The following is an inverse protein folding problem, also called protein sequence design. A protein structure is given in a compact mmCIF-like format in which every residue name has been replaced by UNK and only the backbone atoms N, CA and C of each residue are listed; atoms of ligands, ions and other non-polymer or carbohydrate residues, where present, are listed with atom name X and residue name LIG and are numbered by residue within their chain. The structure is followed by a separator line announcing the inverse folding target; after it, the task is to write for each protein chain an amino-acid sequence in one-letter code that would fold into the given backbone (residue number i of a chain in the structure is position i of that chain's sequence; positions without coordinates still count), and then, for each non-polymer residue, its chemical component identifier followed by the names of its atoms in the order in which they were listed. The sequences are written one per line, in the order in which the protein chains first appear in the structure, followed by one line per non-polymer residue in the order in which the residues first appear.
data_IF_561232783224
#
_entry.id   IF_561232783224
#
_cell.length_a   1.000
_cell.length_b   1.000
_cell.length_c   1.000
_cell.angle_alpha   90.00
_cell.angle_beta   90.00
_cell.angle_gamma   90.00
#
_symmetry.space_group_name_H-M   'P 1'
#
loop_
_entity.id
_entity.type
_entity.pdbx_description
1 polymer ?
#
# COMPACT_ATOMS: atom_id res chain seq x y z
N UNK A 1 -1.11 -12.60 -33.70
CA UNK A 1 -1.57 -13.07 -31.77
C UNK A 1 -1.03 -13.81 -30.84
N UNK A 2 -0.34 -14.79 -31.28
CA UNK A 2 0.28 -15.94 -30.71
C UNK A 2 1.20 -15.23 -29.51
N UNK A 3 2.18 -14.06 -29.67
CA UNK A 3 3.39 -13.69 -29.18
C UNK A 3 2.68 -12.54 -28.48
N UNK A 4 1.41 -11.85 -28.57
CA UNK A 4 1.42 -10.61 -27.82
C UNK A 4 1.46 -10.68 -26.22
N UNK A 5 1.20 -11.75 -25.62
CA UNK A 5 0.78 -11.60 -24.24
C UNK A 5 2.18 -11.90 -23.70
N UNK A 6 3.07 -13.04 -24.84
CA UNK A 6 4.97 -13.12 -24.45
C UNK A 6 5.40 -11.59 -24.33
N UNK A 7 5.21 -10.72 -25.20
CA UNK A 7 5.33 -9.53 -25.63
C UNK A 7 5.61 -8.34 -24.36
N UNK A 8 4.00 -8.69 -23.49
CA UNK A 8 3.49 -8.03 -22.93
C UNK A 8 4.38 -8.20 -21.44
N UNK A 9 4.30 -9.69 -21.29
CA UNK A 9 5.05 -10.17 -20.13
C UNK A 9 7.11 -9.50 -19.82
N UNK A 10 7.31 -10.19 -21.13
CA UNK A 10 8.41 -9.79 -21.20
C UNK A 10 9.41 -7.96 -21.09
N UNK A 11 8.48 -7.26 -21.23
CA UNK A 11 8.04 -5.89 -21.05
C UNK A 11 8.19 -5.73 -19.27
N UNK A 12 6.93 -6.20 -18.64
CA UNK A 12 6.81 -5.68 -17.35
C UNK A 12 8.06 -6.63 -16.81
N UNK A 13 8.70 -7.90 -17.09
CA UNK A 13 9.61 -8.30 -16.38
C UNK A 13 10.93 -7.63 -16.26
N UNK A 14 11.20 -7.10 -17.72
CA UNK A 14 12.65 -6.02 -17.72
C UNK A 14 12.31 -5.23 -16.94
N UNK A 15 11.02 -4.51 -17.38
CA UNK A 15 10.92 -3.17 -16.30
C UNK A 15 11.24 -3.65 -14.38
N UNK A 16 10.72 -4.98 -14.10
CA UNK A 16 11.12 -5.00 -12.52
C UNK A 16 12.32 -5.75 -12.48
N UNK A 17 12.82 -5.89 -13.42
CA UNK A 17 14.50 -6.28 -13.39
C UNK A 17 15.20 -5.04 -13.36
N UNK A 18 15.04 -4.30 -14.36
CA UNK A 18 15.66 -2.77 -14.02
C UNK A 18 15.07 -1.93 -13.30
N UNK A 19 14.21 -1.54 -12.21
CA UNK A 19 13.67 -1.17 -11.34
C UNK A 19 14.59 -2.12 -9.81
N UNK A 20 14.86 -3.32 -9.83
CA UNK A 20 15.47 -4.22 -8.67
C UNK A 20 17.20 -3.50 -8.44
N UNK A 21 17.50 -3.36 -10.45
CA UNK A 21 18.78 -2.83 -10.30
C UNK A 21 19.54 -1.15 -10.13
N UNK A 22 18.02 -0.58 -10.10
CA UNK A 22 18.03 0.71 -9.52
C UNK A 22 17.94 0.84 -7.83
N UNK A 23 17.47 0.18 -7.01
CA UNK A 23 17.63 -0.41 -5.88
C UNK A 23 16.33 -0.23 -5.14
N UNK A 24 15.01 -0.38 -6.04
CA UNK A 24 13.95 -0.88 -5.95
C UNK A 24 13.41 -2.08 -5.27
N UNK A 25 13.24 -2.24 -4.06
CA UNK A 25 12.85 -3.71 -3.22
C UNK A 25 11.55 -4.12 -3.23
N UNK A 26 10.58 -3.63 -3.49
CA UNK A 26 9.20 -4.05 -3.75
C UNK A 26 8.28 -3.55 -4.60
N UNK A 27 7.41 -4.03 -5.76
CA UNK A 27 6.45 -3.29 -5.83
C UNK A 27 5.04 -3.77 -6.00
N UNK A 28 4.30 -3.05 -6.41
CA UNK A 28 2.86 -3.04 -6.08
C UNK A 28 1.65 -3.13 -7.10
N UNK A 29 0.75 -4.07 -7.56
CA UNK A 29 0.39 -3.89 -8.37
C UNK A 29 -1.06 -4.28 -8.03
N UNK A 30 -2.24 -3.59 -8.35
CA UNK A 30 -3.37 -3.00 -8.29
C UNK A 30 -3.83 -3.63 -9.58
N UNK A 31 -4.52 -5.16 -9.46
CA UNK A 31 -5.05 -5.94 -10.73
C UNK A 31 -6.76 -5.63 -10.93
N UNK A 32 -7.06 -4.20 -11.11
CA UNK A 32 -8.33 -3.68 -11.51
C UNK A 32 -7.97 -3.85 -13.24
N UNK A 33 -9.31 -4.62 -13.78
CA UNK A 33 -9.64 -3.92 -15.29
C UNK A 33 -10.69 -2.82 -15.35
N UNK A 34 -10.22 -1.99 -16.34
CA UNK A 34 -11.59 -1.01 -16.26
C UNK A 34 -13.06 -1.02 -16.33
N UNK A 35 -13.71 -0.18 -16.27
CA UNK A 35 -15.02 -0.54 -16.18
C UNK A 35 -15.63 -0.43 -17.56
N UNK A 36 -16.84 -0.43 -17.93
CA UNK A 36 -17.05 -0.41 -19.43
C UNK A 36 -17.51 0.78 -19.76
N UNK A 37 -16.72 0.91 -20.79
CA UNK A 37 -16.75 2.45 -21.46
C UNK A 37 -15.57 3.31 -20.58
N UNK A 38 -15.34 2.75 -20.08
CA UNK A 38 -13.62 3.67 -19.37
C UNK A 38 -12.12 3.01 -19.99
N UNK A 39 -11.22 3.86 -20.46
CA UNK A 39 -10.34 3.76 -21.22
C UNK A 39 -8.96 4.01 -20.14
N UNK A 40 -8.25 3.04 -19.72
CA UNK A 40 -6.89 3.42 -18.72
C UNK A 40 -6.28 4.67 -19.84
N UNK A 41 -5.65 4.42 -20.85
CA UNK A 41 -4.50 4.67 -21.72
C UNK A 41 -5.19 5.32 -22.77
N UNK A 42 -5.05 4.61 -23.59
CA UNK A 42 -5.99 4.49 -24.75
C UNK A 42 -7.05 4.73 -25.45
N UNK A 43 -7.70 5.88 -25.55
CA UNK A 43 -8.79 6.42 -25.71
C UNK A 43 -9.12 5.74 -27.01
N UNK A 44 -10.85 4.68 -27.12
CA UNK A 44 -11.19 4.22 -27.88
C UNK A 44 -10.31 2.87 -28.41
N UNK A 45 -11.00 2.01 -27.96
CA UNK A 45 -10.56 0.57 -27.72
C UNK A 45 -11.53 -0.22 -28.94
N UNK A 46 -10.20 -0.60 -30.24
CA UNK A 46 -11.07 -1.93 -30.99
C UNK A 46 -12.02 -2.52 -30.56
N UNK A 47 -13.71 -2.93 -31.04
CA UNK A 47 -14.82 -2.89 -30.62
C UNK A 47 -14.30 -5.05 -30.55
N UNK A 48 -13.87 -5.39 -31.21
CA UNK A 48 -13.30 -6.73 -31.20
C UNK A 48 -12.31 -7.12 -29.80
N UNK A 49 -11.57 -5.83 -29.28
CA UNK A 49 -10.59 -6.38 -27.45
C UNK A 49 -11.74 -6.23 -27.03
N UNK A 50 -11.64 -7.43 -25.91
CA UNK A 50 -12.40 -7.55 -25.03
C UNK A 50 -11.62 -7.69 -23.62
N UNK A 51 -12.56 -6.59 -22.70
CA UNK A 51 -11.88 -6.41 -21.42
C UNK A 51 -11.95 -7.74 -20.76
N UNK A 52 -10.24 -7.89 -20.20
CA UNK A 52 -10.49 -8.80 -19.12
C UNK A 52 -11.40 -8.88 -17.54
N UNK A 53 -11.98 -10.40 -17.57
CA UNK A 53 -12.60 -9.93 -16.03
C UNK A 53 -11.70 -9.82 -14.82
N UNK A 54 -12.03 -9.77 -13.82
CA UNK A 54 -11.29 -9.69 -12.51
C UNK A 54 -9.79 -11.09 -12.61
N UNK A 55 -10.74 -12.11 -12.26
CA UNK A 55 -9.88 -13.11 -11.86
C UNK A 55 -9.02 -13.94 -13.26
N UNK A 56 -9.19 -12.99 -14.55
CA UNK A 56 -8.31 -13.50 -15.60
C UNK A 56 -7.09 -12.20 -15.81
N UNK A 57 -7.38 -11.14 -15.73
CA UNK A 57 -6.22 -10.06 -14.89
C UNK A 57 -5.29 -10.38 -13.96
N UNK A 58 -6.08 -11.16 -12.91
CA UNK A 58 -5.18 -11.30 -11.71
C UNK A 58 -3.90 -12.48 -12.03
N UNK A 59 -4.92 -13.73 -12.51
CA UNK A 59 -3.91 -14.83 -13.32
C UNK A 59 -3.25 -14.47 -14.24
N UNK A 60 -3.47 -13.27 -14.84
CA UNK A 60 -2.45 -13.07 -16.23
C UNK A 60 -1.10 -12.56 -15.66
N UNK A 61 -1.06 -11.42 -14.29
CA UNK A 61 0.07 -10.82 -13.64
C UNK A 61 0.44 -11.79 -12.77
N UNK A 62 0.06 -12.66 -12.03
CA UNK A 62 0.67 -13.84 -11.41
C UNK A 62 1.41 -14.70 -12.12
N UNK A 63 0.86 -15.18 -13.48
CA UNK A 63 1.82 -15.75 -14.65
C UNK A 63 2.90 -14.74 -14.85
N UNK A 64 2.70 -13.94 -15.20
CA UNK A 64 3.95 -13.01 -15.86
C UNK A 64 4.95 -12.87 -14.21
N UNK A 65 4.39 -12.72 -13.31
CA UNK A 65 5.23 -12.66 -11.74
C UNK A 65 5.95 -13.78 -11.23
N UNK A 66 5.29 -14.96 -12.04
CA UNK A 66 5.57 -16.31 -11.37
C UNK A 66 6.81 -16.37 -12.55
N UNK A 67 6.56 -15.65 -13.84
CA UNK A 67 8.47 -16.11 -14.57
C UNK A 67 9.13 -15.15 -13.90
N UNK A 68 8.86 -14.34 -13.76
CA UNK A 68 10.19 -13.34 -12.87
C UNK A 68 10.73 -13.81 -11.48
N UNK A 69 10.27 -14.78 -11.00
CA UNK A 69 9.95 -15.18 -9.81
C UNK A 69 11.63 -16.71 -10.48
N UNK A 70 11.06 -17.17 -11.34
CA UNK A 70 12.00 -18.00 -11.96
C UNK A 70 13.25 -17.74 -12.95
N UNK A 71 12.93 -16.70 -13.24
CA UNK A 71 14.27 -16.17 -13.37
C UNK A 71 15.04 -15.10 -12.16
N UNK A 72 14.72 -15.32 -11.38
CA UNK A 72 15.64 -14.95 -10.01
C UNK A 72 15.44 -13.26 -10.16
N UNK A 73 14.49 -12.58 -10.58
CA UNK A 73 14.02 -11.00 -10.65
C UNK A 73 13.23 -10.96 -9.35
N UNK A 74 12.07 -11.78 -8.97
CA UNK A 74 11.53 -11.34 -8.21
C UNK A 74 11.67 -12.44 -7.00
N UNK A 75 11.79 -11.97 -5.48
CA UNK A 75 12.03 -13.02 -4.76
C UNK A 75 10.97 -13.82 -3.57
N UNK A 76 10.07 -12.67 -3.73
CA UNK A 76 9.00 -13.33 -3.03
C UNK A 76 7.30 -12.84 -3.43
N UNK A 77 6.49 -13.12 -3.64
CA UNK A 77 4.93 -13.03 -4.06
C UNK A 77 3.99 -13.39 -2.30
N UNK A 78 3.01 -12.09 -2.24
CA UNK A 78 2.26 -11.43 -1.06
C UNK A 78 1.41 -10.96 -1.85
N UNK A 79 0.86 -10.17 -0.73
CA UNK A 79 -0.94 -9.67 -0.85
C UNK A 79 -0.61 -8.63 -0.14
N UNK A 80 -1.33 -7.02 -0.14
CA UNK A 80 -1.40 -5.62 0.68
C UNK A 80 -1.64 -6.45 2.09
N UNK A 81 -3.17 -7.10 1.84
CA UNK A 81 -3.81 -7.87 2.75
C UNK A 81 -3.12 -8.75 4.09
N UNK A 82 -2.40 -9.66 3.04
CA UNK A 82 -1.66 -10.38 4.18
C UNK A 82 0.11 -9.80 4.55
N UNK A 83 0.20 -8.66 4.11
CA UNK A 83 1.57 -8.23 4.60
C UNK A 83 1.34 -6.80 5.95
N UNK A 84 -0.09 -6.30 5.51
CA UNK A 84 -0.43 -4.79 6.39
C UNK A 84 -2.03 -4.41 6.94
N UNK A 85 -2.70 -6.17 6.97
CA UNK A 85 -3.71 -5.86 7.80
C UNK A 85 -4.47 -7.44 8.15
N UNK A 86 -3.67 -8.36 8.00
CA UNK A 86 -3.80 -9.83 8.81
C UNK A 86 -3.28 -10.01 10.10
N UNK A 87 -2.36 -9.29 10.07
CA UNK A 87 -1.79 -9.02 11.80
C UNK A 87 -2.43 -7.72 13.01
N UNK A 88 -3.00 -8.51 13.71
CA UNK A 88 -3.36 -7.58 14.98
C UNK A 88 -2.48 -6.26 15.22
N UNK A 89 -1.12 -6.74 15.11
CA UNK A 89 -0.09 -5.42 15.82
C UNK A 89 -0.26 -4.83 14.46
N UNK A 90 -0.99 -4.92 13.22
CA UNK A 90 -1.00 -3.62 12.14
C UNK A 90 -0.99 -2.70 12.27
N UNK A 91 -0.48 -1.44 11.58
CA UNK A 91 -0.62 -0.02 11.44
C UNK A 91 -0.51 0.57 10.29
N UNK A 92 -2.03 1.45 10.16
CA UNK A 92 -2.06 2.32 9.43
C UNK A 92 -0.87 2.63 8.67
N UNK A 93 -0.17 3.63 9.37
CA UNK A 93 1.19 4.08 9.41
C UNK A 93 2.30 3.20 8.41
N UNK A 94 2.28 2.02 8.47
CA UNK A 94 3.41 0.99 7.54
C UNK A 94 2.73 0.55 6.19
N UNK A 95 1.28 1.02 6.04
CA UNK A 95 0.85 0.63 4.87
C UNK A 95 1.32 1.76 3.63
N UNK A 96 2.05 1.14 2.08
CA UNK A 96 2.82 1.82 1.29
C UNK A 96 1.47 3.31 1.06
N UNK A 97 1.47 4.19 0.99
CA UNK A 97 0.82 5.02 0.98
C UNK A 97 1.30 5.58 -0.86
N UNK A 98 0.35 5.20 -2.15
CA UNK A 98 0.74 5.28 -3.30
C UNK A 98 -0.46 5.91 -3.89
N UNK A 99 -0.52 7.39 -4.67
CA UNK A 99 -1.51 8.31 -5.07
C UNK A 99 -2.25 7.38 -5.99
N UNK A 100 -3.53 7.44 -5.54
CA UNK A 100 -4.40 6.90 -6.65
C UNK A 100 -5.17 5.23 -6.50
N UNK A 101 -4.21 4.48 -5.06
CA UNK A 101 -4.42 3.69 -5.01
C UNK A 101 -6.06 3.10 -4.20
N UNK A 102 -6.52 2.23 -4.27
CA UNK A 102 -8.18 2.18 -3.55
C UNK A 102 -8.01 2.08 -2.20
N UNK A 103 -7.20 1.19 -1.39
CA UNK A 103 -7.09 1.16 -0.10
C UNK A 103 -6.90 3.01 0.71
N UNK A 104 -6.03 3.66 0.02
CA UNK A 104 -6.39 5.11 0.54
C UNK A 104 -7.86 6.03 0.43
N UNK A 105 -8.17 5.69 -0.76
CA UNK A 105 -9.66 6.25 -0.75
C UNK A 105 -10.97 4.97 -0.47
N UNK A 106 -10.85 4.43 0.35
CA UNK A 106 -11.41 3.08 1.19
C UNK A 106 -11.60 4.23 2.71
N UNK A 107 -10.05 3.75 3.17
CA UNK A 107 -9.33 4.30 4.33
C UNK A 107 -10.20 5.97 4.66
N UNK A 108 -10.37 6.74 3.87
CA UNK A 108 -10.59 8.19 3.60
C UNK A 108 -12.45 7.95 4.19
N UNK A 109 -12.92 7.30 3.59
CA UNK A 109 -14.03 6.95 3.56
C UNK A 109 -14.91 6.24 4.96
N UNK A 110 -13.63 5.32 5.33
CA UNK A 110 -13.89 4.56 6.72
C UNK A 110 -13.57 5.41 7.86
N UNK A 111 -12.62 6.46 7.76
CA UNK A 111 -12.33 7.42 8.65
C UNK A 111 -13.71 8.56 9.06
N UNK A 112 -14.04 8.88 7.22
CA UNK A 112 -15.55 9.72 7.82
C UNK A 112 -16.20 9.19 8.45
N UNK A 113 -16.59 8.03 8.66
CA UNK A 113 -17.66 6.92 9.22
C UNK A 113 -17.59 7.01 10.99
N UNK A 114 -16.27 6.90 10.77
CA UNK A 114 -15.73 6.10 12.47
C UNK A 114 -15.81 7.47 12.93
N UNK A 115 -15.25 8.86 12.81
CA UNK A 115 -15.66 10.36 13.02
C UNK A 115 -17.03 10.79 13.69
N UNK A 116 -18.11 10.32 12.64
CA UNK A 116 -19.38 10.33 12.77
C UNK A 116 -19.93 9.69 13.66
N UNK A 117 -19.76 8.50 13.74
CA UNK A 117 -20.07 7.30 14.85
C UNK A 117 -19.61 8.23 16.71
N UNK A 118 -18.15 8.05 16.23
CA UNK A 118 -17.53 9.05 16.99
C UNK A 118 -18.22 10.12 17.98
N UNK A 119 -18.58 11.11 16.95
CA UNK A 119 -19.63 12.54 17.49
C UNK A 119 -21.13 11.87 18.27
N UNK A 120 -21.63 10.97 17.49
CA UNK A 120 -22.81 10.06 17.92
C UNK A 120 -22.64 9.82 18.95
N UNK A 121 -21.64 8.72 19.47
CA UNK A 121 -21.35 8.54 21.18
C UNK A 121 -20.99 9.72 21.63
N UNK A 122 -20.52 11.01 21.72
CA UNK A 122 -20.46 11.92 22.39
C UNK A 122 -21.67 12.48 22.60
N UNK A 123 -22.61 12.90 21.83
CA UNK A 123 -24.04 13.59 21.64
C UNK A 123 -25.01 12.08 22.65
N UNK A 124 -24.86 11.08 22.57
CA UNK A 124 -25.41 9.92 23.84
C UNK A 124 -24.77 10.36 24.73
N UNK A 125 -23.39 10.03 25.23
CA UNK A 125 -23.41 10.57 26.29
C UNK A 125 -23.52 11.45 27.11
N UNK A 126 -23.77 12.78 26.53
CA UNK A 126 -23.80 13.87 27.13
C UNK A 126 -25.51 13.82 27.13
N UNK A 127 -26.20 13.72 27.03
CA UNK A 127 -27.88 13.05 27.19
C UNK A 127 -27.91 12.41 28.44
N UNK A 128 -27.13 11.53 28.60
CA UNK A 128 -27.11 10.30 29.67
C UNK A 128 -26.44 11.20 30.79
N UNK A 129 -25.63 11.99 31.59
CA UNK A 129 -25.08 12.68 32.27
C UNK A 129 -25.98 13.74 32.24
N UNK A 130 -27.22 14.32 31.74
CA UNK A 130 -28.25 14.92 32.25
C UNK A 130 -29.56 14.98 33.31
N UNK A 131 -28.97 13.07 33.94
CA UNK A 131 -30.51 12.40 34.24
C UNK A 131 -29.94 11.50 35.62
N UNK A 132 -28.83 11.35 35.83
CA UNK A 132 -28.16 10.54 37.46
C UNK A 132 -26.93 10.91 37.40
N UNK A 133 -26.25 11.28 38.77
CA UNK A 133 -24.92 11.28 39.05
C UNK A 133 -24.78 9.90 39.57
N UNK A 134 -23.48 9.77 39.19
CA UNK A 134 -22.87 8.44 39.96
C UNK A 134 -22.15 7.60 38.73
N UNK A 135 -20.89 7.36 38.56
CA UNK A 135 -20.15 6.18 38.49
C UNK A 135 -19.76 6.41 37.30
N UNK A 136 -18.30 6.01 37.74
CA UNK A 136 -16.89 5.27 36.76
C UNK A 136 -17.28 5.16 35.39
N UNK A 137 -16.07 5.31 34.92
CA UNK A 137 -15.77 5.05 33.58
C UNK A 137 -14.71 4.76 34.06
N UNK A 138 -14.53 3.28 34.17
CA UNK A 138 -13.10 1.92 34.25
C UNK A 138 -12.93 2.02 32.64
N UNK A 139 -11.57 3.20 32.08
CA UNK A 139 -11.09 2.66 30.58
C UNK A 139 -10.54 1.65 30.45
N UNK A 140 -11.16 0.62 30.37
CA UNK A 140 -10.61 -0.49 30.08
C UNK A 140 -9.96 -0.33 28.54
N UNK A 141 -8.42 -0.06 28.69
CA UNK A 141 -7.63 0.26 27.64
C UNK A 141 -6.81 -1.21 27.25
N UNK A 142 -7.88 -1.97 26.99
CA UNK A 142 -7.59 -3.13 26.07
C UNK A 142 -7.18 -2.53 24.51
N UNK A 143 -5.55 -2.44 24.53
CA UNK A 143 -5.21 -2.67 23.10
C UNK A 143 -5.87 -2.74 22.16
N UNK A 144 -7.09 -2.30 21.60
CA UNK A 144 -7.98 -2.45 20.82
C UNK A 144 -7.47 -1.94 19.20
N UNK A 145 -7.29 -3.00 18.96
CA UNK A 145 -6.51 -2.96 17.58
C UNK A 145 -7.28 -2.30 16.16
N UNK A 146 -6.55 -1.09 15.92
CA UNK A 146 -6.60 0.65 15.25
C UNK A 146 -8.11 0.07 14.21
N UNK A 147 -9.36 0.69 14.88
CA UNK A 147 -10.65 0.48 13.77
C UNK A 147 -11.00 0.66 12.25
N UNK A 148 -9.90 1.67 12.06
CA UNK A 148 -9.33 1.99 10.68
C UNK A 148 -8.48 0.53 10.12
N UNK A 149 -7.71 -0.20 10.89
CA UNK A 149 -6.77 -1.36 9.88
C UNK A 149 -8.07 -2.43 10.35
N UNK A 150 -9.07 -2.50 11.11
CA UNK A 150 -9.82 -3.60 11.25
C UNK A 150 -10.78 -3.38 9.95
N UNK A 151 -11.75 -2.63 9.95
CA UNK A 151 -12.64 -2.23 9.28
C UNK A 151 -12.17 -2.09 7.32
N UNK A 152 -10.70 -1.88 7.27
CA UNK A 152 -9.76 -1.89 6.09
C UNK A 152 -9.71 -3.47 5.69
N UNK A 153 -9.15 -4.44 6.89
CA UNK A 153 -8.74 -5.78 6.95
C UNK A 153 -10.32 -6.55 6.33
N UNK A 154 -11.35 -6.36 6.85
CA UNK A 154 -12.47 -6.42 6.59
C UNK A 154 -12.60 -6.67 5.05
N UNK A 155 -12.47 -5.12 4.67
CA UNK A 155 -12.81 -4.65 3.02
C UNK A 155 -11.87 -5.24 2.32
N UNK A 156 -10.52 -5.42 2.44
CA UNK A 156 -9.85 -5.93 1.15
C UNK A 156 -9.80 -7.51 1.31
N UNK A 157 -10.15 -8.20 2.32
CA UNK A 157 -10.34 -9.54 2.55
C UNK A 157 -10.57 -10.62 1.59
N UNK A 158 -12.03 -10.12 1.20
CA UNK A 158 -12.84 -10.80 -0.31
C UNK A 158 -12.32 -10.75 -2.11
N UNK A 159 -11.35 -9.77 -1.80
CA UNK A 159 -10.66 -9.67 -2.83
C UNK A 159 -9.03 -8.96 -2.76
N UNK A 160 -8.58 -9.49 -1.71
CA UNK A 160 -6.96 -9.43 -1.32
C UNK A 160 -5.69 -10.07 -2.56
N UNK A 161 -6.19 -11.06 -3.47
CA UNK A 161 -5.69 -10.90 -4.60
C UNK A 161 -5.50 -10.40 -5.51
N UNK A 162 -6.22 -9.01 -5.49
CA UNK A 162 -6.32 -7.40 -6.58
C UNK A 162 -4.86 -7.35 -6.06
N UNK A 163 -4.65 -7.12 -4.70
CA UNK A 163 -3.24 -6.20 -4.33
C UNK A 163 -2.40 -6.72 -4.02
N UNK A 164 -1.57 -6.85 -5.18
CA UNK A 164 -0.57 -8.29 -5.24
C UNK A 164 1.01 -7.39 -4.81
N UNK A 165 1.73 -7.39 -3.90
CA UNK A 165 3.12 -7.12 -3.76
C UNK A 165 3.87 -7.89 -4.32
N UNK A 166 4.76 -7.85 -4.66
CA UNK A 166 6.34 -8.59 -5.21
C UNK A 166 7.40 -8.00 -4.55
N UNK A 167 8.41 -8.82 -3.88
CA UNK A 167 9.28 -8.39 -3.11
C UNK A 167 10.13 -8.45 -4.38
N UNK A 168 11.52 -7.44 -4.85
CA UNK A 168 12.61 -7.70 -5.53
C UNK A 168 13.47 -7.85 -5.01
N UNK A 169 13.70 -7.56 -3.43
CA UNK A 169 14.81 -7.41 -2.48
C UNK A 169 14.52 -7.99 -1.25
N UNK A 170 14.98 -8.29 -0.06
CA UNK A 170 14.51 -9.06 1.33
C UNK A 170 14.12 -7.63 1.73
N UNK A 171 13.39 -7.73 2.54
CA UNK A 171 12.84 -6.49 3.49
C UNK A 171 13.83 -5.65 4.69
N UNK A 172 14.75 -6.85 4.94
CA UNK A 172 15.92 -6.32 5.58
C UNK A 172 16.93 -5.54 4.38
N UNK A 173 16.36 -5.87 3.30
CA UNK A 173 17.67 -4.64 2.18
C UNK A 173 17.37 -3.15 2.47
N UNK A 174 15.96 -2.86 2.74
CA UNK A 174 15.05 -1.60 3.05
C UNK A 174 15.77 -1.04 4.38
N UNK A 175 15.84 -1.81 5.63
CA UNK A 175 16.43 -1.28 6.35
C UNK A 175 17.40 -0.93 6.39
N UNK A 176 18.60 -1.84 5.85
CA UNK A 176 20.03 -1.39 5.79
C UNK A 176 19.91 -0.09 4.94
N UNK A 177 19.48 -0.01 3.86
CA UNK A 177 19.61 1.16 3.15
C UNK A 177 18.81 2.32 3.82
N UNK A 178 17.58 2.17 4.23
CA UNK A 178 17.83 3.29 5.57
C UNK A 178 18.60 3.53 6.56
N UNK A 179 19.20 2.57 6.89
CA UNK A 179 20.54 2.72 7.99
C UNK A 179 21.50 3.39 7.53
N UNK A 180 21.88 3.23 5.72
CA UNK A 180 22.63 4.35 4.97
C UNK A 180 22.23 5.21 4.66
N UNK A 181 21.14 5.87 4.45
CA UNK A 181 20.85 6.80 4.15
C UNK A 181 20.83 8.02 5.63
N UNK A 182 20.46 7.47 6.31
CA UNK A 182 20.25 8.11 7.78
C UNK A 182 21.92 8.56 8.00
N UNK A 183 22.79 7.58 7.61
CA UNK A 183 24.54 7.81 8.11
C UNK A 183 24.60 9.56 7.04
N UNK A 184 24.25 9.13 5.64
CA UNK A 184 24.46 10.00 5.10
C UNK A 184 23.80 11.44 5.05
N UNK A 185 22.61 11.38 5.31
CA UNK A 185 22.09 12.65 6.07
C UNK A 185 22.99 13.16 7.53
N UNK A 186 23.24 12.44 7.69
CA UNK A 186 24.37 13.15 9.18
C UNK A 186 25.82 13.85 8.81
N UNK A 187 26.18 13.21 7.30
CA UNK A 187 27.22 13.53 6.98
C UNK A 187 27.00 14.81 6.09
N UNK A 188 25.58 14.96 5.22
CA UNK A 188 25.43 16.58 5.01
C UNK A 188 25.19 17.50 5.73
N UNK A 189 24.54 17.13 6.67
CA UNK A 189 24.08 17.96 8.15
C UNK A 189 25.29 18.77 8.58
N UNK A 190 26.18 17.68 8.90
CA UNK A 190 27.31 18.20 9.55
C UNK A 190 28.62 19.14 8.46
N UNK A 191 28.46 18.52 7.27
CA UNK A 191 29.45 19.41 6.35
C UNK A 191 28.29 21.33 5.92
N UNK A 192 27.01 21.04 5.64
CA UNK A 192 26.62 22.17 5.72
C UNK A 192 26.52 23.37 6.86
N UNK A 193 26.63 22.44 8.30
CA UNK A 193 26.57 23.11 10.06
C UNK A 193 28.27 23.59 9.62
N UNK A 194 29.55 23.19 8.83
CA UNK A 194 31.04 23.58 8.72
C UNK A 194 31.22 24.28 7.43
N UNK A 195 30.52 24.53 6.65
CA UNK A 195 30.18 25.29 5.06
C UNK A 195 29.19 27.10 6.31
N UNK A 196 28.66 26.75 6.67
CA UNK A 196 27.66 28.00 6.91
C UNK A 196 28.80 28.89 8.33
N UNK A 197 29.54 27.69 8.79
CA UNK A 197 30.55 28.29 10.08
C UNK A 197 31.59 29.05 9.20
N UNK A 198 31.74 28.47 7.79
CA UNK A 198 33.14 29.65 7.46
C UNK A 198 32.89 30.55 6.37
N UNK A 199 31.42 30.32 6.00
CA UNK A 199 30.87 31.46 5.56
C UNK A 199 30.71 32.79 6.15
N UNK A 200 30.81 32.52 7.58
CA UNK A 200 30.50 33.67 8.32
C UNK A 200 31.63 34.37 9.17
N UNK A 201 32.63 33.77 8.81
CA UNK A 201 34.25 34.33 8.91
C UNK A 201 34.51 35.38 8.25
N UNK A 202 34.98 36.19 8.73
CA UNK A 202 35.05 37.73 8.22
C UNK A 202 36.77 37.82 7.04
#
# INVERSE_FOLDING_TARGET
REYRTICYHELLLAYLEYIKQRGFHTVHIWACPPCKGDDYVFFCHPEAQKTPKEDRLRNWYMSMLQKSKEAGVVEHLTTLYDENFKDKAAKAVDVPYLEGDYWISEAEAILKVLEDEEKKKKKKSKRRTKNDDDDDDEDDDDEEQDPLVTRMGETLLPMKDAFIVAHLRPRSFAKDMWKRRLREIKRETQKEEKNMKNSLKP
#
